data_IF_173206944312
#
_entry.id   IF_173206944312
#
_cell.length_a   1.000
_cell.length_b   1.000
_cell.length_c   1.000
_cell.angle_alpha   90.00
_cell.angle_beta   90.00
_cell.angle_gamma   90.00
#
_symmetry.space_group_name_H-M   'P 1'
#
loop_
_entity.id
_entity.type
_entity.pdbx_description
1 polymer ?
#
# COMPACT_ATOMS: atom_id res chain seq x y z
N UNK A 1 -28.87 -4.16 -34.66
CA UNK A 1 -27.99 -2.81 -34.33
C UNK A 1 -27.28 -2.68 -32.80
N UNK A 2 -28.77 -2.99 -31.99
CA UNK A 2 -28.54 -2.96 -30.32
C UNK A 2 -27.55 -4.16 -29.97
N UNK A 3 -27.49 -5.16 -30.26
CA UNK A 3 -26.31 -6.38 -30.26
C UNK A 3 -25.17 -6.25 -30.32
N UNK A 4 -24.77 -5.47 -31.47
CA UNK A 4 -23.14 -5.07 -31.70
C UNK A 4 -23.01 -3.80 -31.40
N UNK A 5 -23.69 -2.65 -30.62
CA UNK A 5 -23.30 -1.64 -29.83
C UNK A 5 -22.98 -2.17 -28.50
N UNK A 6 -23.80 -3.03 -28.04
CA UNK A 6 -23.67 -3.93 -26.78
C UNK A 6 -21.90 -4.87 -26.27
N UNK A 7 -21.84 -5.78 -27.74
CA UNK A 7 -20.76 -6.13 -28.11
C UNK A 7 -19.79 -5.21 -28.57
N UNK A 8 -19.47 -4.17 -28.83
CA UNK A 8 -18.57 -3.12 -28.99
C UNK A 8 -18.34 -2.23 -27.96
N UNK A 9 -19.62 -1.90 -26.63
CA UNK A 9 -19.13 -1.61 -25.34
C UNK A 9 -18.77 -2.43 -24.31
N UNK A 10 -19.04 -4.03 -24.39
CA UNK A 10 -18.54 -5.05 -23.60
C UNK A 10 -16.81 -4.86 -23.51
N UNK A 11 -16.75 -5.03 -25.46
CA UNK A 11 -15.19 -5.28 -25.69
C UNK A 11 -14.58 -4.08 -25.37
N UNK A 12 -14.85 -2.60 -25.24
CA UNK A 12 -14.06 -1.37 -24.49
C UNK A 12 -14.41 -1.19 -23.24
N UNK A 13 -14.90 -2.37 -22.19
CA UNK A 13 -15.22 -1.76 -20.81
C UNK A 13 -13.97 -3.44 -20.38
N UNK A 14 -14.20 -4.27 -21.40
CA UNK A 14 -12.93 -5.26 -21.34
C UNK A 14 -11.83 -4.90 -21.33
N UNK A 15 -11.39 -4.13 -22.03
CA UNK A 15 -9.90 -3.53 -23.01
C UNK A 15 -9.78 -2.87 -21.57
N UNK A 16 -10.42 -1.84 -21.41
CA UNK A 16 -10.29 -0.63 -20.22
C UNK A 16 -10.00 -1.43 -18.96
N UNK A 17 -10.80 -2.64 -18.54
CA UNK A 17 -10.57 -2.81 -17.46
C UNK A 17 -9.11 -3.79 -17.37
N UNK A 18 -8.56 -4.33 -18.90
CA UNK A 18 -7.73 -5.23 -18.60
C UNK A 18 -6.60 -4.46 -19.23
N UNK A 19 -6.66 -3.10 -19.14
CA UNK A 19 -5.25 -1.80 -19.41
C UNK A 19 -5.26 -1.86 -18.27
N UNK A 20 -6.28 -1.30 -17.30
CA UNK A 20 -6.13 -0.99 -15.77
C UNK A 20 -5.58 -2.03 -15.03
N UNK A 21 -5.93 -3.03 -15.61
CA UNK A 21 -5.56 -4.55 -14.39
C UNK A 21 -4.11 -4.69 -14.92
N UNK A 22 -3.50 -4.64 -15.78
CA UNK A 22 -2.23 -4.40 -16.60
C UNK A 22 -1.09 -3.28 -16.27
N UNK A 23 -1.58 -2.07 -15.94
CA UNK A 23 -1.05 -1.50 -15.32
C UNK A 23 -0.69 -1.48 -13.54
N UNK A 24 -1.75 -1.55 -12.98
CA UNK A 24 -2.15 -1.87 -11.38
C UNK A 24 -1.37 -3.59 -11.01
N UNK A 25 -1.29 -4.44 -12.31
CA UNK A 25 -0.17 -5.58 -11.75
C UNK A 25 1.36 -4.82 -11.48
N UNK A 26 1.60 -4.21 -12.29
CA UNK A 26 3.08 -4.24 -12.65
C UNK A 26 3.75 -3.37 -11.01
N UNK A 27 2.17 -2.24 -10.37
CA UNK A 27 2.57 -1.73 -9.24
C UNK A 27 2.57 -2.61 -8.19
N UNK A 28 1.53 -3.42 -8.60
CA UNK A 28 1.48 -4.45 -7.22
C UNK A 28 2.62 -5.47 -6.97
N UNK A 29 3.00 -5.89 -8.14
CA UNK A 29 4.55 -6.99 -8.07
C UNK A 29 5.46 -5.99 -7.81
N UNK A 30 5.67 -4.64 -8.11
CA UNK A 30 6.33 -4.42 -7.68
C UNK A 30 6.66 -3.77 -5.48
N UNK A 31 5.27 -3.17 -5.60
CA UNK A 31 5.02 -3.22 -4.01
C UNK A 31 5.18 -4.94 -3.42
N UNK A 32 4.81 -5.39 -3.75
CA UNK A 32 4.55 -6.87 -2.76
C UNK A 32 6.16 -7.16 -3.07
N UNK A 33 6.49 -7.05 -3.92
CA UNK A 33 8.46 -7.66 -4.11
C UNK A 33 8.97 -6.57 -2.92
N UNK A 34 8.69 -5.31 -3.24
CA UNK A 34 9.67 -4.46 -1.83
C UNK A 34 9.21 -5.06 -0.46
N UNK A 35 7.90 -5.29 -0.54
CA UNK A 35 7.35 -5.68 0.67
C UNK A 35 7.69 -6.98 0.96
N UNK A 36 7.82 -7.93 0.42
CA UNK A 36 8.68 -9.13 0.93
C UNK A 36 10.38 -8.81 0.68
N UNK A 37 11.07 -8.11 0.26
CA UNK A 37 12.00 -7.60 0.37
C UNK A 37 12.50 -7.27 1.56
N UNK A 38 11.70 -6.30 1.66
CA UNK A 38 11.86 -5.41 3.66
C UNK A 38 11.39 -6.70 4.53
N UNK A 39 10.27 -7.28 4.40
CA UNK A 39 10.45 -8.35 5.57
C UNK A 39 11.30 -10.05 5.55
N UNK A 40 11.82 -10.30 4.80
CA UNK A 40 12.74 -10.98 4.40
C UNK A 40 14.34 -10.24 4.99
N UNK A 41 14.58 -8.99 4.77
CA UNK A 41 15.74 -8.38 5.37
C UNK A 41 15.41 -7.65 6.47
N UNK A 42 14.54 -7.42 7.34
CA UNK A 42 14.25 -6.43 7.93
C UNK A 42 13.67 -7.37 9.22
N UNK A 43 14.17 -7.89 10.24
CA UNK A 43 13.91 -8.71 11.36
C UNK A 43 12.60 -7.53 12.09
N UNK A 44 12.42 -8.23 13.10
CA UNK A 44 10.96 -8.19 14.21
C UNK A 44 11.76 -6.93 15.03
N UNK A 45 12.97 -7.41 15.25
CA UNK A 45 13.40 -6.85 16.55
C UNK A 45 13.80 -5.42 15.72
N UNK A 46 14.73 -5.33 14.50
CA UNK A 46 15.02 -4.20 13.49
C UNK A 46 13.43 -3.03 13.63
N UNK A 47 12.55 -3.57 12.87
CA UNK A 47 11.65 -3.00 12.79
C UNK A 47 11.12 -1.85 14.19
N UNK A 48 10.91 -2.89 14.88
CA UNK A 48 10.60 -2.16 16.84
C UNK A 48 11.79 -1.21 16.98
N UNK A 49 12.92 -1.39 16.44
CA UNK A 49 13.91 -0.18 16.73
C UNK A 49 14.25 0.72 16.36
N UNK A 50 13.41 0.35 14.61
CA UNK A 50 13.68 2.00 13.78
C UNK A 50 12.16 3.04 13.81
N UNK A 51 10.93 1.86 14.05
CA UNK A 51 9.50 2.57 14.32
C UNK A 51 9.45 1.80 15.64
N UNK A 52 9.88 2.67 16.75
CA UNK A 52 9.23 2.03 18.34
C UNK A 52 8.36 3.16 18.56
N UNK A 53 7.46 4.26 18.34
CA UNK A 53 6.36 5.06 19.36
C UNK A 53 6.19 5.88 18.29
N UNK A 54 5.43 6.90 18.61
CA UNK A 54 4.47 7.46 17.77
C UNK A 54 5.18 9.25 17.78
N UNK A 55 6.61 9.03 18.32
CA UNK A 55 7.16 10.27 18.31
C UNK A 55 7.53 10.96 17.11
N UNK A 56 7.90 12.39 17.32
CA UNK A 56 8.07 13.25 16.24
C UNK A 56 8.71 12.67 15.54
N UNK A 57 10.08 12.31 16.68
CA UNK A 57 11.27 11.24 15.28
C UNK A 57 10.78 10.17 14.42
N UNK A 58 10.12 9.42 15.21
CA UNK A 58 9.94 7.99 14.59
C UNK A 58 9.12 8.42 13.33
N UNK A 59 7.94 8.93 13.65
CA UNK A 59 6.84 9.85 12.41
C UNK A 59 8.23 10.43 11.11
N UNK A 60 8.66 11.23 11.37
CA UNK A 60 9.66 11.44 10.32
C UNK A 60 10.61 10.75 9.63
N UNK A 61 10.67 9.57 10.74
CA UNK A 61 11.58 8.43 9.88
C UNK A 61 10.57 7.50 8.99
N UNK A 62 9.12 7.24 9.21
CA UNK A 62 8.11 6.32 8.61
C UNK A 62 7.95 7.64 7.42
N UNK A 63 7.69 8.63 7.51
CA UNK A 63 7.37 9.11 6.55
C UNK A 63 8.59 9.05 5.25
N UNK A 64 9.23 9.87 5.62
CA UNK A 64 10.93 9.84 4.48
C UNK A 64 10.75 8.41 4.18
N UNK A 65 10.80 7.06 4.88
CA UNK A 65 10.65 5.31 4.29
C UNK A 65 9.60 5.49 3.05
N UNK A 66 8.41 6.11 3.83
CA UNK A 66 7.18 6.00 2.91
C UNK A 66 7.53 7.13 1.24
N UNK A 67 7.42 8.21 1.51
CA UNK A 67 8.17 8.72 0.52
C UNK A 67 9.38 8.83 -0.39
N UNK A 68 9.80 7.51 -0.24
CA UNK A 68 10.69 6.62 -0.96
C UNK A 68 10.14 5.70 -1.27
N UNK A 69 9.24 4.91 -0.89
CA UNK A 69 8.78 4.02 -1.44
C UNK A 69 7.71 4.25 -2.52
N UNK A 70 7.39 5.47 -3.19
CA UNK A 70 6.98 5.79 -3.75
C UNK A 70 5.64 4.66 -4.50
N UNK A 71 4.95 4.37 -3.91
CA UNK A 71 3.93 3.59 -4.16
C UNK A 71 2.54 3.38 -4.23
N UNK A 72 1.52 2.94 -4.75
CA UNK A 72 0.30 2.90 -4.84
C UNK A 72 -0.50 2.75 -3.75
N UNK A 73 -1.61 2.90 -3.36
CA UNK A 73 -2.47 2.79 -2.40
C UNK A 73 -2.68 1.49 -1.67
N UNK A 74 -2.56 0.57 -3.17
CA UNK A 74 -2.75 -1.05 -2.36
C UNK A 74 -1.87 -1.45 -2.10
N UNK A 75 -0.56 -0.93 -2.60
CA UNK A 75 1.08 -1.70 -2.50
C UNK A 75 0.92 -0.87 -1.00
N UNK A 76 0.90 0.13 -0.70
CA UNK A 76 1.38 1.34 0.77
C UNK A 76 0.65 0.72 1.88
N UNK A 77 -0.80 0.00 1.56
CA UNK A 77 -1.60 -0.53 2.63
C UNK A 77 -0.89 -1.85 2.90
N UNK A 78 -0.41 -2.80 2.00
CA UNK A 78 0.32 -3.76 2.23
C UNK A 78 1.47 -3.44 2.88
N UNK A 79 1.85 -2.81 2.57
CA UNK A 79 3.36 -2.58 2.68
C UNK A 79 3.29 -1.96 4.94
N UNK A 80 2.35 -1.13 4.75
CA UNK A 80 1.78 -0.82 6.29
C UNK A 80 1.24 -1.57 7.20
N UNK A 81 0.82 -2.43 6.29
CA UNK A 81 0.11 -3.84 7.20
C UNK A 81 1.01 -4.83 8.13
N UNK A 82 2.05 -5.01 6.66
CA UNK A 82 3.20 -5.70 6.79
C UNK A 82 4.36 -4.95 8.31
N UNK A 83 4.83 -3.80 8.14
CA UNK A 83 5.68 -2.93 9.19
C UNK A 83 4.45 -3.27 10.21
N UNK A 84 3.60 -3.20 10.67
CA UNK A 84 2.83 -2.99 11.70
C UNK A 84 2.78 -4.28 12.41
N UNK A 85 2.48 -5.65 11.41
CA UNK A 85 2.99 -6.88 11.89
C UNK A 85 3.98 -7.45 12.69
N UNK A 86 5.30 -6.31 11.40
CA UNK A 86 6.63 -7.01 12.34
C UNK A 86 6.85 -6.39 13.50
N UNK A 87 6.08 -5.06 14.19
CA UNK A 87 5.60 -5.19 15.39
C UNK A 87 6.31 -3.31 15.71
N UNK A 88 6.31 -2.55 14.38
CA UNK A 88 5.93 -1.11 13.79
C UNK A 88 5.05 -0.18 15.10
N UNK A 89 5.17 0.87 15.49
CA UNK A 89 4.13 1.62 15.98
C UNK A 89 2.90 1.70 15.08
N UNK A 90 1.69 1.42 15.18
CA UNK A 90 0.57 1.52 14.62
C UNK A 90 0.50 3.28 13.81
N UNK A 91 0.42 4.12 14.62
CA UNK A 91 0.74 5.93 13.78
C UNK A 91 1.57 6.34 13.08
N UNK A 92 3.07 5.31 13.19
CA UNK A 92 4.43 5.16 12.33
C UNK A 92 3.71 4.28 10.99
N UNK A 93 3.02 3.46 11.55
CA UNK A 93 2.86 2.70 10.15
C UNK A 93 1.60 3.56 9.11
N UNK A 94 1.07 4.02 9.68
CA UNK A 94 -0.38 4.73 9.57
C UNK A 94 0.65 6.45 8.58
N UNK A 95 1.45 7.08 9.08
CA UNK A 95 2.14 7.84 8.64
C UNK A 95 2.69 7.68 7.59
N UNK A 96 3.51 6.43 7.20
CA UNK A 96 4.23 5.97 6.33
C UNK A 96 3.53 5.40 4.89
N UNK A 97 2.13 5.40 5.16
CA UNK A 97 0.88 5.01 4.57
C UNK A 97 0.65 6.20 3.64
N UNK A 98 0.35 7.16 4.55
CA UNK A 98 0.10 8.30 3.64
C UNK A 98 1.35 9.09 3.11
N UNK A 99 2.38 9.47 3.67
CA UNK A 99 3.61 10.01 3.17
C UNK A 99 3.82 9.09 1.62
N UNK A 100 3.58 7.71 1.44
CA UNK A 100 4.40 6.92 0.45
C UNK A 100 3.29 7.44 -0.77
N UNK A 101 1.33 7.79 -0.57
CA UNK A 101 0.81 7.66 -1.35
C UNK A 101 0.80 9.35 -1.91
N UNK A 102 0.83 10.11 -0.80
CA UNK A 102 1.05 12.03 -0.87
C UNK A 102 2.45 12.43 -1.31
N UNK A 103 3.45 11.68 -0.71
CA UNK A 103 5.09 12.94 -0.58
C UNK A 103 6.07 11.99 -1.81
N UNK A 104 5.11 11.88 -3.19
CA UNK A 104 5.87 11.16 -4.17
C UNK A 104 6.67 11.99 -5.36
N UNK A 105 8.08 12.17 -5.36
CA UNK A 105 8.94 12.94 -5.85
C UNK A 105 8.18 13.04 -7.47
N UNK A 106 8.03 12.23 -8.31
CA UNK A 106 7.49 11.99 -9.43
C UNK A 106 6.01 12.67 -9.43
N UNK A 107 5.05 12.30 -8.78
CA UNK A 107 3.83 12.56 -8.73
C UNK A 107 3.76 14.76 -8.43
N UNK A 108 4.85 15.47 -7.74
CA UNK A 108 4.84 16.61 -7.34
C UNK A 108 5.83 17.29 -8.80
N UNK A 109 6.39 16.52 -10.10
CA UNK A 109 7.05 17.05 -10.72
C UNK A 109 6.03 17.22 -11.64
N UNK A 110 4.99 16.09 -11.80
CA UNK A 110 3.88 16.33 -12.75
C UNK A 110 2.82 17.03 -12.36
N UNK A 111 2.55 17.72 -11.16
CA UNK A 111 1.48 18.78 -10.70
C UNK A 111 2.57 20.07 -10.79
N UNK A 112 3.67 19.95 -10.85
CA UNK A 112 4.49 21.08 -11.13
C UNK A 112 4.42 22.07 -12.47
N UNK A 113 4.42 20.40 -12.89
CA UNK A 113 4.34 21.34 -14.78
C UNK A 113 2.63 21.25 -15.27
N UNK A 114 1.77 20.49 -14.96
CA UNK A 114 0.58 20.53 -14.99
C UNK A 114 -0.78 21.82 -13.88
N UNK A 115 -0.60 21.90 -13.14
CA UNK A 115 -0.98 22.68 -12.41
C UNK A 115 -0.32 23.63 -11.52
N UNK A 116 0.93 23.99 -11.53
CA UNK A 116 2.33 24.83 -11.38
C UNK A 116 2.46 24.68 -9.75
N UNK A 117 3.45 25.58 -9.37
CA UNK A 117 4.64 25.27 -7.99
C UNK A 117 3.50 25.63 -7.05
N UNK A 118 2.64 25.96 -7.05
CA UNK A 118 1.42 26.37 -5.72
C UNK A 118 0.69 25.14 -5.20
N UNK A 119 0.59 24.29 -6.56
CA UNK A 119 -0.24 23.12 -5.83
C UNK A 119 0.66 21.80 -5.79
N UNK A 120 1.97 21.83 -5.67
CA UNK A 120 3.28 21.29 -5.42
C UNK A 120 3.40 22.03 -3.52
N UNK A 121 3.51 22.86 -3.94
CA UNK A 121 3.49 22.97 -2.68
C UNK A 121 2.47 23.17 -1.15
N UNK A 122 1.38 22.98 -1.70
CA UNK A 122 0.20 22.52 -0.85
C UNK A 122 0.08 21.31 -0.91
N UNK A 123 0.60 20.22 -1.80
CA UNK A 123 0.48 19.00 -1.35
C UNK A 123 1.85 19.09 -0.38
N UNK A 124 3.16 19.26 -0.54
CA UNK A 124 3.85 19.20 0.19
C UNK A 124 3.92 19.45 1.75
N UNK A 125 3.30 20.61 1.88
CA UNK A 125 2.91 21.13 3.02
C UNK A 125 1.45 20.26 3.68
N UNK A 126 0.77 19.77 2.85
CA UNK A 126 -0.43 19.25 2.87
C UNK A 126 -0.63 17.51 3.65
N UNK A 127 0.69 16.93 3.42
CA UNK A 127 0.76 15.76 3.57
C UNK A 127 1.44 15.40 5.10
N UNK A 128 2.44 16.54 5.26
CA UNK A 128 3.04 16.59 6.59
C UNK A 128 1.98 17.41 7.90
N UNK A 129 0.74 17.53 7.21
CA UNK A 129 -0.08 18.69 7.71
C UNK A 129 -1.24 17.22 8.41
N UNK A 130 -1.52 16.69 7.43
CA UNK A 130 -2.63 15.62 7.68
C UNK A 130 -1.35 14.41 8.33
N UNK A 131 -0.61 14.13 8.09
CA UNK A 131 0.35 13.31 9.43
C UNK A 131 0.54 13.78 10.89
N UNK A 132 0.62 15.23 10.88
CA UNK A 132 0.38 15.67 11.98
C UNK A 132 -1.16 15.51 12.52
N UNK A 133 -1.99 16.14 12.23
CA UNK A 133 -3.50 15.45 12.49
C UNK A 133 -3.90 14.48 12.78
N UNK A 134 -3.50 13.35 11.86
CA UNK A 134 -3.39 11.87 11.84
C UNK A 134 -3.10 11.13 13.21
N UNK A 135 -1.82 11.61 13.77
CA UNK A 135 -0.91 11.43 15.19
C UNK A 135 -1.64 12.03 16.36
N UNK A 136 -2.09 13.44 16.34
CA UNK A 136 -2.48 14.16 17.42
C UNK A 136 -3.94 13.11 17.69
N UNK A 137 -4.79 13.00 16.34
CA UNK A 137 -5.93 12.39 16.40
C UNK A 137 -5.79 11.28 17.46
N UNK A 138 -5.06 10.42 16.87
CA UNK A 138 -5.04 9.45 16.99
C UNK A 138 -4.40 8.89 19.10
N UNK A 139 -3.42 9.81 19.01
CA UNK A 139 -2.91 10.78 20.50
C UNK A 139 -3.99 10.88 21.32
N UNK A 140 -5.36 11.46 21.07
CA UNK A 140 -6.45 12.52 21.84
C UNK A 140 -7.12 10.70 21.77
N UNK A 141 -7.61 10.19 20.62
CA UNK A 141 -8.77 9.09 20.57
C UNK A 141 -8.32 7.42 20.44
N UNK A 142 -7.17 7.04 20.73
CA UNK A 142 -6.63 5.60 19.70
C UNK A 142 -6.50 5.12 21.36
N UNK A 143 -7.28 4.04 21.79
CA UNK A 143 -6.51 3.60 23.07
C UNK A 143 -5.74 2.29 22.86
N UNK A 144 -4.99 2.53 23.61
CA UNK A 144 -3.59 1.39 23.83
C UNK A 144 -4.85 -0.25 23.50
N UNK A 145 -5.34 -0.49 24.09
CA UNK A 145 -6.38 -1.68 23.48
C UNK A 145 -6.72 -1.85 22.71
N UNK A 146 -7.22 -1.24 21.95
CA UNK A 146 -7.73 -1.23 20.73
C UNK A 146 -6.75 -1.24 19.53
N UNK A 147 -5.52 -0.71 20.04
CA UNK A 147 -3.97 -1.16 18.94
C UNK A 147 -3.84 -2.37 19.33
N UNK A 148 -3.42 -3.60 20.79
CA UNK A 148 -3.45 -4.21 20.72
C UNK A 148 -4.50 -5.68 20.71
N UNK A 149 -5.46 -5.38 19.87
CA UNK A 149 -6.64 -6.11 19.61
C UNK A 149 -6.21 -6.18 18.18
N UNK A 150 -5.98 -4.81 17.25
CA UNK A 150 -5.89 -4.76 16.26
C UNK A 150 -4.44 -5.47 16.01
N UNK A 151 -3.61 -5.76 16.68
CA UNK A 151 -2.50 -6.21 16.60
C UNK A 151 -2.82 -8.18 17.03
N UNK A 152 -3.24 -8.07 17.76
CA UNK A 152 -3.91 -9.64 17.79
C UNK A 152 -4.61 -10.34 16.80
N UNK A 153 -5.75 -9.51 16.01
CA UNK A 153 -6.20 -9.75 14.75
C UNK A 153 -5.01 -9.66 13.91
N UNK A 154 -4.18 -8.73 13.71
CA UNK A 154 -3.20 -8.94 12.25
C UNK A 154 -2.15 -10.04 13.01
N UNK A 155 -2.34 -10.36 13.36
CA UNK A 155 -1.01 -11.81 14.02
C UNK A 155 -2.09 -13.46 13.96
N UNK A 156 -3.59 -13.11 13.93
CA UNK A 156 -4.39 -14.20 13.70
C UNK A 156 -4.33 -14.40 12.22
N UNK A 157 -4.33 -13.55 11.48
CA UNK A 157 -3.97 -13.87 10.15
C UNK A 157 -5.33 -13.63 9.08
N UNK A 158 -6.71 -13.83 9.57
CA UNK A 158 -8.06 -13.69 9.15
C UNK A 158 -8.15 -12.98 8.48
N UNK A 159 -8.28 -13.47 6.94
CA UNK A 159 -8.57 -13.35 5.88
C UNK A 159 -8.25 -13.82 4.49
N UNK A 160 -8.10 -15.15 4.26
CA UNK A 160 -7.44 -15.76 3.26
C UNK A 160 -6.89 -17.07 4.10
N UNK A 161 -7.51 -18.86 3.79
CA UNK A 161 -6.99 -19.60 4.19
C UNK A 161 -5.31 -20.10 3.77
N UNK A 162 -4.63 -19.75 4.50
CA UNK A 162 -4.15 -21.00 4.95
C UNK A 162 -3.17 -20.81 6.05
N UNK A 163 -3.41 -21.19 7.26
CA UNK A 163 -2.24 -21.12 8.61
C UNK A 163 -1.49 -22.21 8.32
N UNK A 164 0.04 -21.74 9.32
CA UNK A 164 0.45 -23.35 9.36
C UNK A 164 2.22 -23.04 9.38
N UNK A 165 2.86 -21.86 9.28
CA UNK A 165 4.48 -22.15 9.89
C UNK A 165 5.01 -20.61 10.11
N UNK A 166 4.04 -19.49 10.34
CA UNK A 166 4.17 -18.54 10.72
C UNK A 166 4.98 -18.15 12.49
N UNK A 167 5.52 -19.26 12.99
CA UNK A 167 6.54 -18.88 13.82
C UNK A 167 7.68 -18.67 13.67
N UNK A 168 8.65 -18.86 12.84
CA UNK A 168 9.86 -18.74 12.20
C UNK A 168 10.37 -17.01 11.72
N UNK A 169 10.45 -16.50 12.57
CA UNK A 169 11.28 -14.89 11.82
C UNK A 169 12.20 -15.89 10.61
N UNK A 170 11.57 -16.15 9.46
CA UNK A 170 12.40 -16.20 8.55
C UNK A 170 13.49 -14.66 7.91
N UNK A 171 13.34 -13.51 8.36
CA UNK A 171 14.50 -12.87 8.17
C UNK A 171 15.71 -13.36 8.57
N UNK A 172 16.43 -13.00 7.02
CA UNK A 172 17.67 -13.75 6.91
C UNK A 172 18.83 -13.84 7.97
N UNK A 173 19.96 -14.37 8.93
CA UNK A 173 20.28 -14.29 10.54
C UNK A 173 21.29 -13.21 9.52
N UNK A 174 21.98 -12.60 11.16
CA UNK A 174 23.01 -11.14 10.52
C UNK A 174 24.73 -12.08 10.17
N UNK A 175 24.49 -11.39 9.22
CA UNK A 175 26.16 -12.01 8.15
C UNK A 175 26.24 -11.22 7.20
N UNK A 176 27.10 -9.95 6.50
CA UNK A 176 27.33 -9.54 4.83
C UNK A 176 26.58 -8.37 4.69
N UNK A 177 27.12 -7.72 3.98
CA UNK A 177 26.16 -6.84 3.10
C UNK A 177 24.52 -6.64 2.85
N UNK A 178 23.25 -6.14 2.76
CA UNK A 178 22.32 -6.52 2.76
C UNK A 178 22.21 -7.00 0.92
N UNK A 179 23.21 -6.57 0.04
CA UNK A 179 23.04 -7.18 -1.20
C UNK A 179 23.54 -8.93 -1.06
N UNK A 180 24.02 -8.90 -0.60
CA UNK A 180 24.72 -10.71 -0.16
C UNK A 180 23.51 -11.24 0.75
N UNK A 181 22.60 -10.74 1.87
CA UNK A 181 21.87 -11.51 2.25
C UNK A 181 20.58 -11.46 1.20
N UNK A 182 20.47 -10.65 0.44
CA UNK A 182 19.13 -10.35 -0.61
C UNK A 182 19.38 -11.53 -1.63
N UNK A 183 20.62 -12.21 -2.68
CA UNK A 183 20.74 -12.81 -3.17
C UNK A 183 21.39 -14.29 -2.91
N UNK A 184 21.20 -14.32 -1.41
CA UNK A 184 21.44 -15.51 -0.88
C UNK A 184 20.31 -16.03 -1.08
N UNK A 185 20.44 -17.72 -1.21
CA UNK A 185 19.38 -18.92 -1.22
C UNK A 185 18.06 -18.75 -0.05
N UNK A 186 18.67 -18.25 0.86
CA UNK A 186 17.74 -17.97 2.12
C UNK A 186 16.80 -16.70 1.52
N UNK A 187 17.74 -15.86 1.90
CA UNK A 187 17.09 -14.54 1.39
C UNK A 187 16.00 -14.11 0.06
N UNK A 188 16.67 -15.03 -1.08
CA UNK A 188 15.57 -15.35 -2.07
C UNK A 188 14.15 -16.14 -1.77
N UNK A 189 14.52 -17.10 -0.91
CA UNK A 189 13.38 -17.91 -0.65
C UNK A 189 12.03 -17.55 0.28
N UNK A 190 13.01 -16.50 1.37
CA UNK A 190 11.89 -16.10 2.31
C UNK A 190 11.41 -14.55 1.01
N UNK A 191 11.64 -13.56 0.72
CA UNK A 191 11.36 -12.52 -0.20
C UNK A 191 10.23 -13.36 -0.96
N UNK A 192 10.42 -14.40 -1.68
CA UNK A 192 9.03 -14.86 -2.69
C UNK A 192 8.63 -15.38 -1.69
N UNK A 193 8.49 -16.26 -0.88
CA UNK A 193 7.54 -16.67 0.14
C UNK A 193 6.30 -15.51 0.53
N UNK A 194 7.48 -14.41 1.25
CA UNK A 194 6.51 -13.22 1.33
C UNK A 194 5.81 -12.45 0.35
N UNK A 195 6.55 -12.44 -0.78
CA UNK A 195 5.44 -11.85 -1.87
C UNK A 195 4.64 -12.87 -2.17
N UNK A 196 4.49 -13.88 -2.34
CA UNK A 196 3.15 -14.92 -2.33
C UNK A 196 2.45 -14.59 -1.55
N UNK A 197 2.89 -14.71 -0.36
CA UNK A 197 1.70 -14.33 0.77
C UNK A 197 0.81 -12.95 0.85
N UNK A 198 1.66 -12.13 0.28
CA UNK A 198 0.77 -10.40 0.05
C UNK A 198 -0.15 -10.63 -1.23
N UNK A 199 0.17 -10.95 -1.95
CA UNK A 199 -0.25 -11.33 -3.06
C UNK A 199 -1.98 -11.73 -3.44
N UNK A 200 -1.56 -13.34 -2.61
CA UNK A 200 -2.29 -14.02 -2.37
C UNK A 200 -3.49 -13.39 -0.83
N UNK A 201 -2.90 -12.47 -0.58
CA UNK A 201 -4.03 -11.81 0.67
C UNK A 201 -4.73 -10.65 0.08
N UNK A 202 -4.29 -10.20 -0.94
CA UNK A 202 -5.17 -8.98 -1.55
C UNK A 202 -5.85 -9.22 -3.39
N UNK A 203 -4.98 -10.46 -3.46
CA UNK A 203 -5.67 -10.77 -5.14
C UNK A 203 -6.98 -10.67 -5.28
N UNK A 204 -7.42 -11.48 -3.94
CA UNK A 204 -9.19 -11.07 -3.89
C UNK A 204 -9.81 -10.04 -3.94
N UNK A 205 -9.87 -8.77 -3.20
CA UNK A 205 -9.60 -7.68 -3.29
C UNK A 205 -9.61 -6.91 -4.24
N UNK A 206 -8.82 -7.34 -5.16
CA UNK A 206 -8.27 -6.20 -6.26
C UNK A 206 -9.06 -7.24 -7.48
N UNK A 207 -8.98 -8.35 -7.71
CA UNK A 207 -10.12 -9.03 -8.73
C UNK A 207 -11.66 -8.79 -8.54
N UNK A 208 -12.20 -8.78 -7.31
CA UNK A 208 -13.09 -8.03 -6.82
C UNK A 208 -13.35 -6.38 -7.28
N UNK A 209 -12.75 -5.95 -6.97
CA UNK A 209 -12.77 -4.64 -7.07
C UNK A 209 -12.51 -3.87 -8.71
N UNK A 210 -12.01 -5.11 -9.60
CA UNK A 210 -11.65 -4.39 -10.90
C UNK A 210 -13.17 -4.75 -11.49
N UNK A 211 -13.25 -6.21 -10.98
CA UNK A 211 -14.71 -6.81 -12.02
C UNK A 211 -16.10 -5.65 -11.28
N UNK A 212 -16.20 -5.18 -10.33
CA UNK A 212 -17.41 -4.00 -9.72
C UNK A 212 -17.04 -2.70 -10.87
N UNK A 213 -15.34 -2.09 -10.90
CA UNK A 213 -15.22 -0.97 -11.59
C UNK A 213 -15.50 -1.68 -13.15
N UNK A 214 -15.37 -2.57 -13.71
CA UNK A 214 -15.38 -3.00 -15.08
C UNK A 214 -17.20 -3.55 -15.23
N UNK A 215 -18.13 -3.86 -14.31
CA UNK A 215 -19.25 -3.83 -14.44
C UNK A 215 -20.51 -2.12 -14.01
N UNK A 216 -19.71 -1.69 -13.43
CA UNK A 216 -20.12 0.07 -13.23
C UNK A 216 -19.83 0.59 -14.78
N UNK A 217 -18.63 0.13 -15.30
CA UNK A 217 -18.18 0.89 -16.54
C UNK A 217 -18.97 0.73 -17.75
N UNK A 218 -19.77 -0.45 -17.71
CA UNK A 218 -20.40 -0.94 -18.49
C UNK A 218 -21.90 -0.44 -18.35
N UNK A 219 -22.54 -0.65 -17.39
CA UNK A 219 -23.45 -0.37 -16.90
C UNK A 219 -23.93 1.08 -16.47
N UNK A 220 -23.10 2.00 -16.19
CA UNK A 220 -23.01 3.32 -16.28
C UNK A 220 -22.70 4.36 -17.10
N UNK A 221 -23.83 4.70 -17.79
CA UNK A 221 -23.37 5.68 -19.21
C UNK A 221 -22.97 7.27 -18.67
N UNK A 222 -22.10 7.79 -19.46
CA UNK A 222 -21.44 8.94 -18.60
C UNK A 222 -22.72 10.36 -18.62
N UNK A 223 -23.71 10.12 -19.22
CA UNK A 223 -24.76 10.98 -18.81
C UNK A 223 -25.03 10.83 -17.20
N UNK A 224 -25.34 9.58 -16.72
CA UNK A 224 -25.01 9.80 -15.37
C UNK A 224 -24.04 10.58 -14.64
N UNK A 225 -23.07 10.27 -15.11
CA UNK A 225 -21.69 10.75 -14.32
C UNK A 225 -21.89 12.38 -14.64
N UNK A 226 -22.09 12.83 -15.37
CA UNK A 226 -22.29 14.37 -16.04
C UNK A 226 -23.47 15.05 -15.04
N UNK A 227 -24.46 14.20 -14.92
CA UNK A 227 -25.73 14.82 -14.36
C UNK A 227 -25.40 14.57 -12.48
N UNK A 228 -24.72 14.05 -12.00
CA UNK A 228 -24.15 14.13 -10.57
C UNK A 228 -23.14 15.04 -10.52
N UNK A 229 -22.37 15.58 -10.65
CA UNK A 229 -21.29 15.93 -10.80
C UNK A 229 -21.29 17.40 -11.49
N UNK A 230 -22.67 17.67 -11.61
CA UNK A 230 -23.33 19.23 -11.96
C UNK A 230 -22.42 19.95 -13.07
N UNK A 231 -21.94 19.37 -13.92
CA UNK A 231 -21.28 19.99 -15.07
C UNK A 231 -22.83 20.06 -15.86
N UNK A 232 -23.35 21.08 -15.65
CA UNK A 232 -24.04 21.57 -16.75
C UNK A 232 -23.52 22.29 -18.23
#
# INVERSE_FOLDING_TARGET
>A
MVLASLFAALGHALSFAFGMTWEVLWALILGFALSGTVQALVSKDEMRRLLPDDSPRTLTVATGLGAASSSCSYASVALARSLFRKGANFTAAMAFEIASTNLVIELGIIMWLLLGWQFVLGEFIGAPLMIVLLAVSFRLFLKDQLVEEARREAEKGRLGSMEGHAEMDMAVPRGGSIWRRLVSPGGFTATANYFVMDWAAVARDVFGGLLIAGALAAWVPNSFWRSLFFES
#
